data_IF_332778676543
#
_entry.id   IF_332778676543
#
_cell.length_a   1.000
_cell.length_b   1.000
_cell.length_c   1.000
_cell.angle_alpha   90.00
_cell.angle_beta   90.00
_cell.angle_gamma   90.00
#
_symmetry.space_group_name_H-M   'P 1'
#
loop_
_entity.id
_entity.type
_entity.pdbx_description
1 polymer ?
#
# COMPACT_ATOMS: atom_id res chain seq x y z
N UNK A 1 4.01 4.91 -19.68
CA UNK A 1 3.21 4.51 -19.11
C UNK A 1 3.96 4.31 -17.48
N UNK A 2 3.70 5.12 -16.83
CA UNK A 2 4.11 5.33 -15.05
C UNK A 2 4.18 4.10 -14.87
N UNK A 3 4.71 3.36 -14.11
CA UNK A 3 4.84 2.42 -13.79
C UNK A 3 3.53 2.38 -12.07
N UNK A 4 2.55 1.43 -12.01
CA UNK A 4 1.82 1.39 -11.22
C UNK A 4 1.96 0.05 -9.94
N UNK A 5 2.77 0.96 -9.05
CA UNK A 5 3.61 -0.19 -7.87
C UNK A 5 2.06 -0.42 -6.98
N UNK A 6 1.44 0.03 -6.53
CA UNK A 6 0.38 -0.40 -5.99
C UNK A 6 -0.55 -1.87 -6.69
N UNK A 7 -0.64 -1.36 -7.50
CA UNK A 7 -1.34 -2.70 -8.70
C UNK A 7 -0.27 -3.97 -8.46
N UNK A 8 1.05 -3.75 -8.80
CA UNK A 8 1.81 -4.56 -8.54
C UNK A 8 1.70 -5.71 -7.57
N UNK A 9 2.62 -4.23 -6.21
CA UNK A 9 2.17 -5.01 -5.15
C UNK A 9 1.31 -5.86 -4.66
N UNK A 10 0.13 -5.32 -4.98
CA UNK A 10 -1.36 -6.12 -4.82
C UNK A 10 -1.70 -7.35 -5.31
N UNK A 11 -1.29 -7.32 -6.84
CA UNK A 11 -1.30 -8.83 -7.53
C UNK A 11 -0.35 -9.42 -7.11
N UNK A 12 1.43 -9.11 -6.54
CA UNK A 12 1.80 -10.00 -6.23
C UNK A 12 1.97 -10.87 -4.50
N UNK A 13 0.66 -9.62 -3.64
CA UNK A 13 0.44 -10.33 -2.66
C UNK A 13 -0.85 -10.95 -2.23
N UNK A 14 -1.83 -11.06 -3.17
CA UNK A 14 -2.89 -11.27 -3.91
C UNK A 14 -3.69 -10.69 -2.80
N UNK A 15 -3.76 -9.12 -3.16
CA UNK A 15 -5.08 -8.54 -2.54
C UNK A 15 -5.85 -8.19 -3.46
N UNK A 16 -7.03 -8.01 -3.22
CA UNK A 16 -8.02 -8.39 -4.37
C UNK A 16 -8.35 -6.83 -4.16
N UNK A 17 -8.78 -5.86 -3.24
CA UNK A 17 -8.51 -4.46 -3.02
C UNK A 17 -7.67 -3.56 -3.39
N UNK A 18 -7.30 -4.14 -4.23
CA UNK A 18 -6.31 -2.56 -4.92
C UNK A 18 -6.49 -1.54 -5.13
N UNK A 19 -7.99 -1.54 -5.63
CA UNK A 19 -8.45 -0.49 -5.93
C UNK A 19 -8.85 0.65 -4.55
N UNK A 20 -9.05 0.02 -3.50
CA UNK A 20 -9.31 1.20 -2.29
C UNK A 20 -7.80 1.65 -1.63
N UNK A 21 -6.36 0.93 -1.87
CA UNK A 21 -5.60 1.23 -1.97
C UNK A 21 -5.23 2.41 -2.31
N UNK A 22 -4.99 2.32 -3.90
CA UNK A 22 -4.75 3.09 -4.64
C UNK A 22 -5.21 4.82 -4.33
N UNK A 23 -6.75 4.33 -4.36
CA UNK A 23 -7.44 5.80 -4.13
C UNK A 23 -6.85 6.16 -2.63
N UNK A 24 -6.77 5.76 -1.20
CA UNK A 24 -6.54 6.07 -0.25
C UNK A 24 -5.08 6.73 -0.45
N UNK A 25 -4.53 6.09 -1.26
CA UNK A 25 -2.68 6.83 -1.66
C UNK A 25 -2.93 8.26 -2.19
N UNK A 26 -3.92 8.39 -3.71
CA UNK A 26 -4.07 8.87 -3.72
C UNK A 26 -4.49 10.54 -3.52
N UNK A 27 -5.59 10.19 -2.10
CA UNK A 27 -5.93 11.26 -1.39
C UNK A 27 -4.81 11.43 -0.30
N UNK A 28 -3.43 10.52 -0.04
CA UNK A 28 -3.25 10.99 1.07
C UNK A 28 -1.66 11.73 0.16
N UNK A 29 -1.42 11.48 -1.46
CA UNK A 29 -0.49 12.06 -2.15
C UNK A 29 -0.84 13.25 -2.36
N UNK A 30 -2.15 13.78 -2.60
CA UNK A 30 -2.80 14.89 -3.23
C UNK A 30 -1.96 15.95 -1.80
N UNK A 31 -2.91 15.27 -0.49
CA UNK A 31 -2.59 16.27 0.24
C UNK A 31 -0.86 16.39 1.45
N UNK A 32 0.00 15.21 0.87
CA UNK A 32 1.26 15.69 1.39
C UNK A 32 2.31 15.01 0.69
N UNK A 33 2.53 14.87 -0.55
CA UNK A 33 3.21 14.53 -1.29
C UNK A 33 3.85 15.62 -2.71
N UNK A 34 2.42 16.03 -2.92
CA UNK A 34 2.42 16.76 -4.24
C UNK A 34 2.55 18.19 -4.02
N UNK A 35 2.24 18.66 -2.38
CA UNK A 35 2.86 19.64 -2.19
C UNK A 35 4.10 19.81 -1.93
N UNK A 36 5.46 18.81 -2.02
CA UNK A 36 6.55 18.82 -2.16
C UNK A 36 7.36 19.66 -3.22
N UNK A 37 7.88 20.70 -2.87
CA UNK A 37 8.75 21.77 -3.59
C UNK A 37 9.62 20.44 -4.90
N UNK A 38 10.79 19.55 -4.12
CA UNK A 38 11.15 18.44 -4.96
C UNK A 38 10.86 17.51 -4.36
N UNK A 39 10.39 16.54 -5.35
CA UNK A 39 10.36 15.10 -5.66
C UNK A 39 10.52 14.07 -6.91
N UNK A 40 11.08 13.18 -6.66
CA UNK A 40 11.55 12.07 -8.19
C UNK A 40 10.83 10.76 -7.87
N UNK A 41 10.79 10.50 -9.13
CA UNK A 41 10.40 9.22 -9.02
C UNK A 41 10.54 8.09 -8.53
N UNK A 42 12.05 8.30 -7.60
CA UNK A 42 12.26 7.23 -6.85
C UNK A 42 11.54 7.44 -5.69
N UNK A 43 11.63 8.70 -5.41
CA UNK A 43 10.64 9.36 -3.86
C UNK A 43 9.69 9.09 -4.27
N UNK A 44 8.47 9.15 -4.88
CA UNK A 44 7.34 8.27 -5.30
C UNK A 44 6.90 7.33 -5.14
N UNK A 45 8.03 6.61 -5.68
CA UNK A 45 7.92 4.75 -5.77
C UNK A 45 7.92 4.71 -4.39
N UNK A 46 9.27 5.23 -3.37
CA UNK A 46 9.01 4.87 -1.86
C UNK A 46 8.25 5.34 -0.98
N UNK A 47 7.45 6.68 -1.63
CA UNK A 47 5.74 6.74 -0.86
C UNK A 47 5.22 5.05 -0.88
N UNK A 48 4.88 4.98 -2.60
CA UNK A 48 3.59 3.69 -2.70
C UNK A 48 4.37 2.79 -2.21
N UNK A 49 5.25 2.20 -1.56
CA UNK A 49 5.74 1.04 -1.29
C UNK A 49 5.66 1.47 0.52
N UNK A 50 5.99 2.44 1.05
CA UNK A 50 5.25 2.77 2.07
C UNK A 50 4.13 3.02 2.79
N UNK A 51 3.49 3.26 1.73
CA UNK A 51 1.90 3.32 1.97
C UNK A 51 1.24 1.93 1.94
N UNK A 52 1.65 1.48 0.72
CA UNK A 52 0.81 -0.12 0.90
C UNK A 52 1.13 -0.70 2.08
N UNK A 53 2.77 -0.72 2.52
CA UNK A 53 3.23 -1.39 3.52
C UNK A 53 2.15 -1.21 4.95
N UNK A 54 2.01 0.21 5.21
CA UNK A 54 1.31 0.48 6.42
C UNK A 54 0.29 0.44 6.39
N UNK A 55 -0.58 0.26 4.82
CA UNK A 55 -2.17 0.28 4.92
C UNK A 55 -2.50 -1.41 5.18
N UNK A 56 -1.56 -2.22 4.48
CA UNK A 56 -1.98 -3.91 4.62
C UNK A 56 -1.24 -4.63 5.32
N UNK A 57 -0.09 -4.01 6.47
CA UNK A 57 0.84 -4.44 7.34
C UNK A 57 1.72 -5.52 6.94
N UNK A 58 1.55 -6.20 5.48
CA UNK A 58 2.59 -7.55 4.77
C UNK A 58 3.95 -6.95 4.58
N UNK A 59 4.62 -7.72 5.48
CA UNK A 59 6.23 -7.50 5.57
C UNK A 59 7.14 -7.65 4.15
N UNK A 60 7.76 -7.10 3.15
CA UNK A 60 8.40 -6.79 2.36
C UNK A 60 9.65 -7.77 2.67
N UNK A 61 9.91 -8.42 1.66
CA UNK A 61 10.87 -8.78 1.05
C UNK A 61 12.21 -8.48 0.64
N UNK A 62 13.52 -8.00 1.18
CA UNK A 62 14.64 -7.36 -0.08
C UNK A 62 14.39 -7.38 -1.21
N UNK A 63 13.60 -8.37 -2.31
CA UNK A 63 13.14 -8.24 -3.32
C UNK A 63 12.21 -7.66 -3.88
N UNK A 64 11.62 -6.91 -2.74
CA UNK A 64 9.73 -6.11 -3.22
C UNK A 64 10.55 -4.69 -2.65
N UNK A 65 11.47 -4.70 -2.41
CA UNK A 65 12.47 -3.00 -2.65
C UNK A 65 12.99 -2.82 -3.94
N UNK A 66 13.41 -2.26 -4.79
CA UNK A 66 13.93 -1.56 -5.72
C UNK A 66 15.43 -1.59 -5.41
N UNK A 67 16.36 -1.95 -6.31
CA UNK A 67 18.13 -2.77 -5.62
C UNK A 67 18.31 -1.23 -5.65
N UNK A 68 18.12 0.00 -6.90
CA UNK A 68 18.89 1.33 -6.95
C UNK A 68 18.89 1.94 -5.04
N UNK A 69 17.96 1.06 -4.66
CA UNK A 69 16.97 2.24 -3.36
C UNK A 69 17.42 1.73 -1.25
N UNK A 70 18.29 2.58 -1.10
CA UNK A 70 18.73 2.69 -0.14
C UNK A 70 17.18 2.07 1.39
N UNK A 71 17.88 0.85 2.13
CA UNK A 71 17.01 0.60 2.93
C UNK A 71 16.23 1.83 4.20
N UNK A 72 17.15 3.16 4.38
CA UNK A 72 16.99 3.84 4.79
C UNK A 72 16.15 4.96 4.50
N UNK A 73 15.70 5.30 3.25
CA UNK A 73 15.26 6.26 2.35
C UNK A 73 13.53 5.27 2.18
N UNK A 74 13.46 4.03 2.40
CA UNK A 74 11.89 3.64 2.69
C UNK A 74 11.91 3.94 4.12
N UNK A 75 12.50 3.89 5.36
CA UNK A 75 12.35 3.56 6.52
C UNK A 75 11.65 5.08 6.94
N UNK A 76 12.38 6.40 6.12
CA UNK A 76 11.90 7.71 6.10
C UNK A 76 10.63 7.79 5.84
N UNK A 77 10.38 7.47 4.55
CA UNK A 77 9.10 7.51 3.99
C UNK A 77 7.60 6.62 4.76
N UNK A 78 8.61 5.78 5.07
CA UNK A 78 7.56 4.78 6.66
C UNK A 78 6.90 5.39 7.40
N UNK A 79 8.01 6.40 8.28
CA UNK A 79 7.79 7.32 9.41
C UNK A 79 7.20 7.90 8.85
N UNK A 80 6.90 8.73 8.00
CA UNK A 80 6.12 10.25 7.29
C UNK A 80 4.66 9.53 6.97
N UNK A 81 4.63 8.49 6.51
CA UNK A 81 3.20 8.18 6.20
C UNK A 81 2.35 7.89 7.38
N UNK A 82 3.07 7.05 8.59
CA UNK A 82 2.44 6.54 9.38
C UNK A 82 2.25 7.89 10.22
N UNK A 83 3.30 8.76 10.29
CA UNK A 83 2.55 10.04 11.15
C UNK A 83 1.67 11.05 10.41
N UNK A 84 1.27 10.72 8.80
CA UNK A 84 0.67 11.86 8.05
C UNK A 84 -0.99 11.06 7.85
N UNK A 85 -0.86 9.68 7.97
CA UNK A 85 -1.57 8.88 7.45
C UNK A 85 -2.30 7.93 8.19
N UNK A 86 -3.73 8.77 8.63
CA UNK A 86 -4.37 7.88 9.17
C UNK A 86 -5.86 7.68 8.54
N UNK A 87 -6.48 6.63 8.57
CA UNK A 87 -7.46 5.64 7.77
C UNK A 87 -8.70 6.57 8.49
N UNK A 88 -9.48 7.12 7.34
CA UNK A 88 -10.56 7.37 7.66
C UNK A 88 -11.49 6.14 7.86
N UNK A 89 -12.31 6.07 9.23
CA UNK A 89 -13.27 5.02 9.79
C UNK A 89 -14.33 5.54 9.14
N UNK A 90 -14.64 5.04 7.84
CA UNK A 90 -15.95 4.90 7.46
C UNK A 90 -16.63 3.36 7.55
N UNK A 91 -17.85 4.07 8.06
CA UNK A 91 -18.90 2.75 8.91
C UNK A 91 -18.95 1.63 7.84
N UNK A 92 -18.60 1.78 6.79
CA UNK A 92 -18.75 0.70 5.91
C UNK A 92 -17.65 0.31 5.26
N UNK A 93 -16.78 0.08 6.52
CA UNK A 93 -14.97 -0.73 6.19
C UNK A 93 -14.95 -1.76 7.00
N UNK A 94 -16.26 -2.65 6.73
CA UNK A 94 -15.95 -3.83 7.29
C UNK A 94 -15.54 -4.83 5.88
N UNK A 95 -14.17 -4.83 6.21
CA UNK A 95 -12.81 -5.71 5.09
C UNK A 95 -13.39 -6.60 5.16
N UNK A 96 -14.23 -7.18 3.76
CA UNK A 96 -14.14 -8.41 3.38
C UNK A 96 -12.64 -8.93 3.50
N UNK A 97 -12.56 -9.92 5.01
CA UNK A 97 -11.56 -10.37 5.18
C UNK A 97 -11.67 -11.67 4.20
N UNK A 98 -11.69 -12.04 2.96
CA UNK A 98 -11.85 -13.54 2.02
C UNK A 98 -10.75 -14.39 2.81
N UNK A 99 -11.06 -15.34 4.18
CA UNK A 99 -10.44 -15.65 4.60
C UNK A 99 -11.28 -17.27 3.75
N UNK A 100 -10.24 -18.19 2.51
CA UNK A 100 -9.94 -18.65 2.35
C UNK A 100 -10.96 -20.09 2.66
N UNK A 101 -10.54 -20.13 3.94
CA UNK A 101 -11.40 -21.34 4.79
C UNK A 101 -12.72 -21.71 4.26
N UNK A 102 -13.44 -20.24 4.25
CA UNK A 102 -14.74 -20.37 3.71
C UNK A 102 -14.98 -21.19 2.01
N UNK A 103 -13.91 -21.71 1.44
CA UNK A 103 -14.56 -22.14 0.28
C UNK A 103 -14.61 -23.60 0.73
N UNK A 104 -14.48 -24.12 1.91
CA UNK A 104 -14.21 -25.33 1.84
C UNK A 104 -14.91 -25.87 3.36
N UNK A 105 -16.36 -25.68 2.85
CA UNK A 105 -17.11 -26.64 3.55
C UNK A 105 -18.54 -26.52 2.77
N UNK A 106 -18.61 -27.48 1.87
CA UNK A 106 -20.24 -27.92 1.15
C UNK A 106 -21.16 -28.14 2.75
N UNK A 107 -22.03 -27.67 2.62
CA UNK A 107 -22.57 -28.50 3.74
C UNK A 107 -23.20 -29.24 3.04
N UNK A 108 -22.27 -30.60 3.90
CA UNK A 108 -22.89 -32.35 3.47
C UNK A 108 -24.44 -32.30 4.48
N UNK A 109 -25.30 -32.24 3.77
CA UNK A 109 -26.30 -32.86 4.24
C UNK A 109 -26.88 -32.50 5.62
#
# INVERSE_FOLDING_TARGET
>A
MKKDYIKDLSTKYLICDHERIRREYLKYKAKNIDTLEYIDDTMLMMYEHAFFYNFTKIKFSRKDLPKEVSPRIFRTALEEVKNKYAPEKNPEDKGLVCNLYSITNPLSL
#
